data_IF_698635090963
#
_entry.id   IF_698635090963
#
_cell.length_a   1.000
_cell.length_b   1.000
_cell.length_c   1.000
_cell.angle_alpha   90.00
_cell.angle_beta   90.00
_cell.angle_gamma   90.00
#
_symmetry.space_group_name_H-M   'P 1'
#
loop_
_entity.id
_entity.type
_entity.pdbx_description
1 polymer ?
#
# COMPACT_ATOMS: atom_id res chain seq x y z
N UNK A 1 -13.98 -11.87 -9.46
CA UNK A 1 -13.71 -10.19 -10.13
C UNK A 1 -15.27 -9.35 -9.81
N UNK A 2 -14.49 -8.75 -8.71
CA UNK A 2 -15.48 -7.72 -8.17
C UNK A 2 -14.83 -6.43 -8.56
N UNK A 3 -15.47 -5.39 -9.65
CA UNK A 3 -15.34 -4.38 -9.55
C UNK A 3 -15.99 -3.31 -8.81
N UNK A 4 -15.40 -2.78 -7.85
CA UNK A 4 -15.46 -2.17 -6.93
C UNK A 4 -16.33 -0.72 -7.37
N UNK A 5 -17.58 -0.58 -8.04
CA UNK A 5 -17.79 0.86 -8.78
C UNK A 5 -17.60 1.80 -7.88
N UNK A 6 -16.84 2.99 -8.70
CA UNK A 6 -16.30 3.98 -7.74
C UNK A 6 -17.63 5.04 -7.60
N UNK A 7 -17.15 5.80 -6.00
CA UNK A 7 -18.23 6.73 -5.72
C UNK A 7 -17.45 7.86 -6.39
N UNK A 8 -18.73 8.62 -6.86
CA UNK A 8 -18.48 9.81 -7.97
C UNK A 8 -17.73 11.05 -6.85
N UNK A 9 -16.44 12.00 -7.42
CA UNK A 9 -15.61 12.49 -7.16
C UNK A 9 -16.52 13.84 -7.22
N UNK A 10 -16.27 14.96 -6.18
CA UNK A 10 -16.76 16.36 -6.13
C UNK A 10 -16.20 17.21 -6.96
N UNK A 11 -15.17 16.56 -7.57
CA UNK A 11 -14.42 17.27 -8.52
C UNK A 11 -14.42 16.22 -10.18
N UNK A 12 -15.70 16.40 -10.68
CA UNK A 12 -15.92 15.82 -12.35
C UNK A 12 -14.73 15.28 -12.72
N UNK A 13 -13.67 14.34 -12.05
CA UNK A 13 -12.87 13.16 -12.38
C UNK A 13 -13.38 11.98 -11.60
N UNK A 14 -13.69 11.12 -12.79
CA UNK A 14 -14.15 9.64 -12.33
C UNK A 14 -12.85 8.72 -12.17
N UNK A 15 -12.89 8.62 -10.64
CA UNK A 15 -11.02 7.63 -10.48
C UNK A 15 -12.00 6.14 -10.16
N UNK A 16 -11.82 5.20 -10.19
CA UNK A 16 -11.62 4.00 -10.28
C UNK A 16 -10.45 3.04 -9.15
N UNK A 17 -10.57 2.20 -8.44
CA UNK A 17 -9.99 0.78 -7.96
C UNK A 17 -9.37 -0.41 -8.37
N UNK A 18 -8.96 -0.77 -8.74
CA UNK A 18 -8.16 -1.38 -8.98
C UNK A 18 -7.43 -2.86 -8.63
N UNK A 19 -7.00 -4.10 -8.88
CA UNK A 19 -5.82 -4.56 -8.87
C UNK A 19 -4.73 -4.14 -9.55
N UNK A 20 -3.26 -4.24 -9.09
CA UNK A 20 -2.35 -3.88 -9.93
C UNK A 20 -2.31 -5.32 -10.76
N UNK A 21 -1.48 -5.03 -12.07
CA UNK A 21 -1.10 -6.14 -12.42
C UNK A 21 0.74 -5.79 -13.29
N UNK A 22 1.17 -6.52 -13.66
CA UNK A 22 3.02 -6.62 -13.77
C UNK A 22 3.38 -5.51 -15.20
N UNK A 23 2.33 -5.07 -15.74
CA UNK A 23 2.33 -3.76 -16.58
C UNK A 23 2.02 -2.57 -16.53
N UNK A 24 1.22 -2.72 -15.03
CA UNK A 24 1.41 -1.07 -14.08
C UNK A 24 2.69 -1.04 -13.38
N UNK A 25 3.97 -1.36 -13.23
CA UNK A 25 5.31 -1.62 -12.89
C UNK A 25 5.75 -0.55 -13.10
N UNK A 26 5.97 0.42 -14.29
CA UNK A 26 6.53 1.71 -14.95
C UNK A 26 6.02 2.71 -13.81
N UNK A 27 4.28 2.48 -13.89
CA UNK A 27 3.77 3.97 -12.98
C UNK A 27 3.64 4.03 -11.51
N UNK A 28 4.23 2.33 -11.12
CA UNK A 28 4.08 2.36 -9.76
C UNK A 28 5.39 3.40 -8.96
N UNK A 29 6.71 2.41 -9.84
CA UNK A 29 7.84 2.55 -9.39
C UNK A 29 8.13 4.09 -9.84
N UNK A 30 7.48 5.05 -10.79
CA UNK A 30 7.16 6.44 -10.56
C UNK A 30 6.48 7.18 -8.97
N UNK A 31 5.26 6.74 -8.86
CA UNK A 31 4.52 7.20 -7.89
C UNK A 31 5.44 6.36 -6.65
N UNK A 32 6.60 5.43 -6.27
CA UNK A 32 7.03 5.46 -5.45
C UNK A 32 8.42 6.19 -5.58
N UNK A 33 8.39 6.91 -6.32
CA UNK A 33 9.67 8.02 -6.83
C UNK A 33 9.58 9.16 -5.97
N UNK A 34 7.72 9.60 -6.77
CA UNK A 34 7.22 10.78 -6.16
C UNK A 34 7.05 10.73 -4.48
N UNK A 35 6.57 9.89 -4.00
CA UNK A 35 6.00 9.08 -2.68
C UNK A 35 7.67 9.79 -2.06
N UNK A 36 8.38 9.08 -2.30
CA UNK A 36 10.02 9.26 -1.77
C UNK A 36 10.39 10.49 -1.99
N UNK A 37 10.56 11.46 -2.82
CA UNK A 37 10.53 12.91 -2.56
C UNK A 37 10.09 13.84 -1.60
N UNK A 38 8.94 13.37 -0.97
CA UNK A 38 8.32 13.49 0.01
C UNK A 38 8.91 14.14 0.89
N UNK A 39 9.88 12.73 1.57
CA UNK A 39 10.33 11.99 2.72
C UNK A 39 11.69 13.19 2.55
N UNK A 40 12.34 13.19 1.42
CA UNK A 40 14.28 13.71 1.50
C UNK A 40 14.74 13.33 0.45
N UNK A 41 15.85 13.85 0.51
CA UNK A 41 16.73 13.72 -1.14
C UNK A 41 16.90 12.44 -1.03
N UNK A 42 16.71 11.90 -2.76
CA UNK A 42 16.86 10.67 -3.03
C UNK A 42 18.26 10.57 -3.09
N UNK A 43 19.29 9.67 -3.27
CA UNK A 43 20.75 9.23 -2.53
C UNK A 43 21.20 8.66 -4.54
N UNK A 44 20.51 8.44 -5.24
CA UNK A 44 20.54 8.09 -6.31
C UNK A 44 19.20 8.51 -7.51
N UNK A 45 19.93 8.75 -8.73
CA UNK A 45 19.31 9.35 -9.87
C UNK A 45 18.38 8.49 -10.48
N UNK A 46 16.86 9.25 -10.80
CA UNK A 46 15.51 8.58 -10.62
C UNK A 46 15.49 7.64 -11.59
N UNK A 47 16.00 7.88 -12.79
CA UNK A 47 15.89 6.61 -14.07
C UNK A 47 16.64 5.48 -13.26
N UNK A 48 17.42 5.46 -12.66
CA UNK A 48 18.31 4.14 -11.82
C UNK A 48 17.55 3.22 -10.90
N UNK A 49 16.81 4.35 -10.14
CA UNK A 49 15.71 4.01 -9.10
C UNK A 49 14.67 3.50 -9.75
N UNK A 50 14.13 4.27 -10.66
CA UNK A 50 12.82 3.75 -11.38
C UNK A 50 12.36 2.42 -12.23
N UNK A 51 13.69 2.17 -13.10
CA UNK A 51 14.60 0.82 -13.92
C UNK A 51 14.37 -0.20 -12.78
N UNK A 52 14.78 -0.14 -11.67
CA UNK A 52 15.42 -1.26 -10.84
C UNK A 52 13.88 -1.49 -9.86
N UNK A 53 13.45 -0.07 -9.39
CA UNK A 53 12.38 -0.84 -9.12
C UNK A 53 11.14 -1.21 -9.58
N UNK A 54 10.66 -1.09 -10.60
CA UNK A 54 9.52 -1.36 -11.69
C UNK A 54 10.12 -3.19 -11.76
N UNK A 55 11.67 -3.25 -11.94
CA UNK A 55 11.79 -4.51 -12.49
C UNK A 55 11.47 -5.36 -10.92
N UNK A 56 11.45 -4.89 -9.81
CA UNK A 56 11.38 -5.53 -8.53
C UNK A 56 9.79 -5.70 -8.21
N UNK A 57 8.82 -4.39 -8.85
CA UNK A 57 7.73 -4.66 -8.23
C UNK A 57 7.05 -5.78 -8.90
N UNK A 58 7.24 -5.57 -10.76
CA UNK A 58 6.98 -6.40 -11.76
C UNK A 58 6.60 -8.14 -11.25
N UNK A 59 8.16 -8.36 -11.30
CA UNK A 59 8.36 -10.01 -10.45
C UNK A 59 7.23 -10.34 -9.17
N UNK A 60 6.98 -9.00 -8.05
CA UNK A 60 6.27 -9.65 -6.94
C UNK A 60 4.74 -9.68 -7.62
N UNK A 61 4.44 -8.87 -8.24
CA UNK A 61 3.12 -8.81 -8.97
C UNK A 61 2.83 -9.75 -9.95
N UNK A 62 3.90 -10.51 -10.44
CA UNK A 62 3.29 -11.86 -11.65
C UNK A 62 3.80 -13.41 -10.65
N UNK A 63 4.40 -13.31 -9.73
CA UNK A 63 4.52 -14.27 -8.90
C UNK A 63 3.71 -14.30 -7.17
N UNK A 64 3.25 -13.22 -7.10
CA UNK A 64 2.23 -13.22 -6.14
C UNK A 64 2.13 -13.27 -4.73
N UNK A 65 3.78 -12.94 -4.53
CA UNK A 65 4.30 -12.79 -2.91
C UNK A 65 3.67 -11.32 -2.53
N UNK A 66 3.36 -10.88 -3.61
CA UNK A 66 2.90 -9.32 -3.09
C UNK A 66 1.32 -8.64 -3.85
N UNK A 67 0.49 -8.17 -3.54
CA UNK A 67 -0.44 -7.54 -3.63
C UNK A 67 -0.55 -6.05 -3.49
N UNK A 68 -1.31 -5.36 -4.59
CA UNK A 68 -0.85 -3.92 -5.05
C UNK A 68 -2.35 -3.71 -5.45
N UNK A 69 -3.00 -2.69 -5.13
CA UNK A 69 -4.19 -1.99 -5.66
C UNK A 69 -3.74 -0.76 -6.42
N UNK A 70 -4.65 -0.36 -7.28
CA UNK A 70 -4.12 1.06 -7.87
C UNK A 70 -5.66 1.82 -8.03
N UNK A 71 -5.36 3.35 -7.45
CA UNK A 71 -6.26 4.18 -8.05
C UNK A 71 -5.65 4.52 -9.69
N UNK A 72 -6.91 4.55 -10.31
CA UNK A 72 -7.01 5.00 -11.33
C UNK A 72 -8.24 6.36 -11.94
N UNK A 73 -7.35 7.33 -12.15
CA UNK A 73 -8.09 8.30 -12.55
C UNK A 73 -7.30 9.35 -14.49
N UNK A 74 -8.67 9.24 -15.33
CA UNK A 74 -8.20 9.06 -16.57
C UNK A 74 -7.39 8.49 -17.12
N UNK A 75 -7.60 7.26 -16.83
CA UNK A 75 -6.74 5.99 -17.59
C UNK A 75 -4.79 6.16 -16.67
N UNK A 76 -4.77 6.79 -15.97
CA UNK A 76 -3.49 7.47 -14.91
C UNK A 76 -3.67 6.65 -13.97
N UNK A 77 -2.67 5.83 -13.62
CA UNK A 77 -2.81 5.22 -12.48
C UNK A 77 -1.92 5.99 -11.34
N UNK A 78 -2.71 7.13 -10.33
CA UNK A 78 -2.57 7.80 -9.75
C UNK A 78 -2.47 7.90 -8.41
N UNK A 79 -2.79 5.73 -7.77
CA UNK A 79 -2.49 5.83 -6.19
C UNK A 79 -1.70 4.70 -6.33
N UNK A 80 -1.37 3.98 -5.05
CA UNK A 80 -1.26 2.66 -4.92
C UNK A 80 -0.76 2.26 -3.29
N UNK A 81 -1.78 0.94 -2.97
CA UNK A 81 -1.14 0.72 -1.37
C UNK A 81 -0.38 -0.75 -1.97
N UNK A 82 0.32 -1.61 -1.62
CA UNK A 82 1.41 -2.52 -1.40
C UNK A 82 1.03 -3.17 -0.33
N UNK A 83 0.96 -4.58 0.04
CA UNK A 83 0.36 -5.74 1.07
C UNK A 83 0.91 -7.09 0.64
N UNK A 84 1.83 -7.44 1.86
CA UNK A 84 2.24 -8.62 1.94
C UNK A 84 1.98 -9.31 2.78
N UNK A 85 1.64 -10.52 2.69
CA UNK A 85 0.94 -11.68 3.02
C UNK A 85 2.23 -12.01 3.39
N UNK A 86 2.03 -12.54 5.61
CA UNK A 86 2.97 -12.91 6.01
C UNK A 86 2.44 -14.44 6.91
N UNK A 87 3.28 -15.64 6.39
CA UNK A 87 2.84 -16.55 7.13
C UNK A 87 3.25 -17.00 8.05
N UNK A 88 2.33 -17.74 9.39
CA UNK A 88 2.76 -17.91 10.76
C UNK A 88 3.34 -19.51 10.74
N UNK A 89 3.82 -19.20 11.68
CA UNK A 89 3.80 -20.57 12.07
C UNK A 89 3.12 -21.77 12.90
N UNK A 90 2.11 -22.71 11.96
CA UNK A 90 0.94 -23.49 12.20
C UNK A 90 0.75 -23.52 13.87
N UNK A 91 -0.16 -23.21 15.17
CA UNK A 91 -0.72 -23.22 15.61
C UNK A 91 -1.71 -24.66 15.78
N UNK A 92 -1.26 -25.44 17.43
CA UNK A 92 -2.80 -26.41 17.22
C UNK A 92 -4.08 -25.87 17.58
N UNK A 93 -4.50 -25.24 16.93
CA UNK A 93 -6.01 -24.39 17.57
C UNK A 93 -6.40 -24.29 16.09
N UNK A 94 -7.51 -23.79 15.66
CA UNK A 94 -8.30 -23.63 14.74
C UNK A 94 -8.08 -21.52 14.89
N UNK A 95 -7.24 -21.10 13.96
CA UNK A 95 -7.37 -19.78 13.45
C UNK A 95 -6.61 -19.49 12.55
N UNK A 96 -6.46 -18.19 12.00
CA UNK A 96 -5.58 -17.84 11.06
C UNK A 96 -4.75 -17.68 10.78
N UNK A 97 -3.95 -18.40 10.06
CA UNK A 97 -2.44 -18.74 9.75
C UNK A 97 -1.56 -17.56 8.98
N UNK A 98 -2.02 -16.35 8.93
CA UNK A 98 -1.62 -15.32 8.27
C UNK A 98 -2.00 -13.83 9.18
N UNK A 99 -0.79 -13.26 8.78
CA UNK A 99 -0.91 -11.90 8.81
C UNK A 99 -0.52 -10.61 7.23
N UNK A 100 -0.64 -9.72 7.63
CA UNK A 100 -0.10 -8.78 6.52
C UNK A 100 0.72 -7.65 6.88
N UNK A 101 1.36 -7.09 5.67
CA UNK A 101 2.35 -6.08 6.26
C UNK A 101 1.71 -4.86 5.24
N UNK A 102 1.13 -3.25 5.26
CA UNK A 102 0.76 -2.61 4.49
C UNK A 102 1.92 -1.88 4.39
N UNK A 103 2.03 -1.32 3.08
CA UNK A 103 3.73 -0.47 2.73
C UNK A 103 2.63 0.53 1.65
N UNK A 104 3.99 1.42 1.20
CA UNK A 104 3.84 1.82 0.04
C UNK A 104 2.41 2.67 -0.23
N UNK A 105 1.79 3.17 1.08
CA UNK A 105 0.27 3.78 0.73
C UNK A 105 0.94 5.24 0.04
N UNK A 106 0.51 5.60 -1.18
CA UNK A 106 0.35 6.43 -1.50
C UNK A 106 -0.58 7.62 -2.90
N UNK A 107 -1.13 8.18 -2.58
CA UNK A 107 -2.31 8.99 -3.54
C UNK A 107 -1.59 10.40 -4.15
N UNK A 108 -1.46 10.57 -5.23
CA UNK A 108 -1.09 12.20 -5.77
C UNK A 108 -2.19 13.10 -5.27
N UNK A 109 -1.67 14.12 -4.63
CA UNK A 109 -2.47 15.37 -3.86
C UNK A 109 -3.92 15.65 -4.70
N UNK A 110 -3.51 15.72 -5.88
CA UNK A 110 -5.03 15.94 -6.55
C UNK A 110 -6.26 15.15 -6.03
N UNK A 111 -6.30 13.75 -6.29
CA UNK A 111 -7.06 13.02 -5.80
C UNK A 111 -7.11 12.67 -4.01
N UNK A 112 -6.13 13.54 -3.18
CA UNK A 112 -6.44 13.21 -2.10
C UNK A 112 -7.92 14.47 -1.26
N UNK A 113 -8.53 13.52 -0.33
CA UNK A 113 -9.93 14.43 0.56
C UNK A 113 -10.71 14.09 -0.09
N UNK A 114 -11.04 13.16 -1.63
CA UNK A 114 -12.18 12.74 -2.52
C UNK A 114 -12.39 11.17 -1.87
N UNK A 115 -11.88 10.76 -1.06
CA UNK A 115 -12.76 9.12 -0.56
C UNK A 115 -11.65 8.10 -1.19
N UNK A 116 -10.94 8.79 -2.61
CA UNK A 116 -10.11 7.30 -2.96
C UNK A 116 -9.20 6.87 -2.56
N UNK A 117 -8.19 7.07 -1.05
CA UNK A 117 -7.47 6.58 -0.22
C UNK A 117 -8.78 5.74 0.64
N UNK A 118 -9.67 6.10 1.49
CA UNK A 118 -10.18 4.94 1.67
C UNK A 118 -10.86 3.68 1.29
N UNK A 119 -11.46 4.29 0.00
CA UNK A 119 -11.63 3.26 -0.99
C UNK A 119 -10.39 2.03 -1.16
N UNK A 120 -9.27 2.51 -1.39
CA UNK A 120 -8.49 1.73 -1.98
C UNK A 120 -7.75 0.92 -0.75
N UNK A 121 -7.50 1.41 0.72
CA UNK A 121 -7.76 1.30 1.91
C UNK A 121 -8.68 -0.25 1.98
N UNK A 122 -9.97 0.24 1.98
CA UNK A 122 -11.29 -0.65 1.86
C UNK A 122 -11.05 -1.83 1.17
N UNK A 123 -10.21 -1.93 0.07
CA UNK A 123 -10.50 -2.85 -1.11
C UNK A 123 -9.44 -3.76 -0.69
N UNK A 124 -8.11 -3.18 0.19
CA UNK A 124 -7.20 -4.61 0.50
C UNK A 124 -7.45 -4.81 2.31
N UNK A 125 -8.31 -4.08 3.24
CA UNK A 125 -8.80 -4.36 3.97
C UNK A 125 -9.98 -6.01 3.76
N UNK A 126 -10.36 -5.67 2.65
CA UNK A 126 -11.72 -6.98 2.01
C UNK A 126 -10.95 -8.20 1.67
N UNK A 127 -10.18 -7.66 0.92
CA UNK A 127 -8.80 -8.92 0.46
C UNK A 127 -8.40 -9.54 1.64
N UNK A 128 -8.15 -8.64 2.58
CA UNK A 128 -7.36 -9.74 3.99
C UNK A 128 -8.28 -10.43 4.60
N UNK A 129 -9.19 -10.29 4.66
CA UNK A 129 -10.67 -10.73 5.04
C UNK A 129 -10.45 -12.06 4.72
N UNK A 130 -11.18 -11.77 3.59
CA UNK A 130 -11.30 -13.05 2.38
C UNK A 130 -10.14 -13.85 2.65
N UNK A 131 -8.83 -13.32 2.67
CA UNK A 131 -7.58 -14.55 2.57
C UNK A 131 -7.41 -14.81 3.97
N UNK A 132 -8.38 -15.18 4.76
CA UNK A 132 -7.91 -15.62 6.14
C UNK A 132 -6.43 -14.66 6.86
N UNK A 133 -6.71 -13.40 6.44
CA UNK A 133 -5.27 -12.75 7.49
C UNK A 133 -6.40 -12.24 8.64
N UNK A 134 -5.61 -12.34 10.00
CA UNK A 134 -6.26 -12.24 11.19
C UNK A 134 -5.42 -10.67 11.81
N UNK A 135 -4.32 -10.62 11.45
CA UNK A 135 -3.64 -9.44 11.59
C UNK A 135 -3.22 -8.34 10.27
N UNK A 136 -3.22 -7.27 10.30
CA UNK A 136 -2.93 -6.19 9.29
C UNK A 136 -1.98 -5.16 10.08
N UNK A 137 -0.30 -5.55 10.10
CA UNK A 137 0.63 -4.12 10.59
C UNK A 137 0.82 -3.30 9.81
N UNK A 138 1.22 -1.85 10.16
CA UNK A 138 1.50 -1.02 9.08
C UNK A 138 2.42 0.12 9.76
N UNK A 139 3.34 0.82 9.72
CA UNK A 139 4.28 2.34 10.39
C UNK A 139 3.70 3.34 9.45
N UNK A 140 2.42 3.92 10.70
CA UNK A 140 1.92 4.99 10.00
C UNK A 140 2.37 6.35 10.28
N UNK A 141 2.55 7.32 9.45
CA UNK A 141 3.09 8.52 9.36
C UNK A 141 1.72 9.48 10.11
N UNK A 142 2.60 10.45 10.68
CA UNK A 142 1.81 11.30 11.60
C UNK A 142 0.28 11.58 10.93
N UNK A 143 0.45 12.07 9.30
CA UNK A 143 -0.55 12.55 8.69
C UNK A 143 -1.52 11.65 8.08
N UNK A 144 -1.36 9.42 8.09
CA UNK A 144 -2.14 9.19 7.89
C UNK A 144 -2.72 8.26 8.64
N UNK A 145 -2.25 8.47 9.89
CA UNK A 145 -2.63 7.82 11.04
C UNK A 145 -3.75 8.37 11.44
N UNK A 146 -5.11 9.13 11.05
CA UNK A 146 -6.68 9.15 11.18
C UNK A 146 -6.99 8.40 10.29
N UNK A 147 -6.36 8.44 9.08
CA UNK A 147 -6.92 7.41 8.03
C UNK A 147 -6.99 5.94 8.75
N UNK A 148 -6.69 5.17 8.99
CA UNK A 148 -5.84 4.05 9.70
C UNK A 148 -6.77 3.59 10.83
N UNK A 149 -6.63 4.93 12.08
CA UNK A 149 -7.46 4.79 12.86
C UNK A 149 -9.34 4.69 12.77
N UNK A 150 -9.82 5.12 11.72
CA UNK A 150 -10.79 5.13 10.90
C UNK A 150 -11.09 4.04 10.59
N UNK A 151 -10.32 3.15 10.11
CA UNK A 151 -10.26 1.61 9.82
C UNK A 151 -9.97 0.45 10.96
N UNK A 152 -10.08 1.24 11.67
CA UNK A 152 -9.95 0.01 13.25
C UNK A 152 -8.78 -0.23 13.72
N UNK A 153 -7.42 0.25 13.41
CA UNK A 153 -6.37 0.35 13.48
C UNK A 153 -5.98 0.77 15.18
N UNK A 154 -4.98 0.31 15.63
CA UNK A 154 -5.04 1.10 17.35
C UNK A 154 -3.40 1.09 17.69
N UNK A 155 -2.51 1.58 17.91
CA UNK A 155 -1.52 1.79 18.34
C UNK A 155 -1.44 1.37 20.08
N UNK A 156 -0.81 0.09 20.13
CA UNK A 156 -0.43 -0.58 21.43
C UNK A 156 -0.83 -2.06 21.23
N UNK A 157 -0.94 -2.69 20.68
CA UNK A 157 -1.34 -4.20 20.51
C UNK A 157 -0.36 -5.21 20.74
N UNK A 158 0.43 -5.00 21.39
CA UNK A 158 1.55 -6.10 21.38
C UNK A 158 2.68 -5.89 20.39
N UNK A 159 2.63 -5.16 19.69
CA UNK A 159 3.74 -5.44 18.76
C UNK A 159 4.93 -4.35 18.96
N UNK A 160 6.26 -5.10 18.76
CA UNK A 160 7.55 -4.73 19.49
C UNK A 160 8.03 -3.90 18.14
N UNK A 161 9.00 -3.08 17.87
CA UNK A 161 10.04 -2.60 17.33
C UNK A 161 11.20 -2.57 17.57
N UNK A 162 12.52 -3.22 16.90
CA UNK A 162 13.62 -3.33 16.77
C UNK A 162 14.51 -2.55 15.99
N UNK A 163 15.05 -1.62 15.91
CA UNK A 163 15.63 -1.02 14.86
C UNK A 163 17.21 -1.78 15.27
N UNK A 164 17.15 -2.63 13.84
CA UNK A 164 18.82 -3.51 13.85
C UNK A 164 19.81 -2.91 13.08
N UNK A 165 19.51 -2.18 12.07
CA UNK A 165 20.26 -1.07 11.06
C UNK A 165 20.43 0.44 11.75
N UNK A 166 21.87 0.69 11.17
CA UNK A 166 22.84 2.32 11.71
C UNK A 166 21.49 3.18 11.20
N UNK A 167 20.95 3.45 12.22
CA UNK A 167 19.97 4.94 13.05
C UNK A 167 18.98 5.32 11.84
N UNK A 168 17.95 4.49 10.96
CA UNK A 168 17.75 4.79 10.24
C UNK A 168 15.94 4.74 11.43
N UNK A 169 15.35 5.68 11.49
CA UNK A 169 14.14 6.43 11.80
C UNK A 169 12.96 5.59 10.67
N UNK A 170 12.86 4.44 11.39
CA UNK A 170 11.67 3.73 11.06
C UNK A 170 10.02 4.45 10.06
N UNK A 171 9.85 5.50 11.50
CA UNK A 171 8.55 6.21 11.39
C UNK A 171 7.96 6.91 9.84
N UNK A 172 9.41 7.32 8.96
CA UNK A 172 9.55 7.84 7.57
C UNK A 172 9.41 6.79 6.11
N UNK A 173 9.10 4.86 6.67
CA UNK A 173 9.57 4.69 5.78
C UNK A 173 7.93 3.71 4.89
N UNK A 174 6.72 4.07 5.79
CA UNK A 174 5.61 3.33 5.70
C UNK A 174 4.77 3.89 4.61
#
# INVERSE_FOLDING_TARGET
>A
MSTVDGIAARSGETWQVRAADAGDALALAALRWEFRATLGAAQEAEHAFRTRCAAWMGERLADARWRCWVVEAGGVVAGQLWLQPIEKIPNPVAEPERHAYISNFFLRPALRGQGAGSALFATAMAWSRANGVDAVILWPTPRSRPLYERHGFSAGGGVMEAVVGSGRDLSGMA
#
